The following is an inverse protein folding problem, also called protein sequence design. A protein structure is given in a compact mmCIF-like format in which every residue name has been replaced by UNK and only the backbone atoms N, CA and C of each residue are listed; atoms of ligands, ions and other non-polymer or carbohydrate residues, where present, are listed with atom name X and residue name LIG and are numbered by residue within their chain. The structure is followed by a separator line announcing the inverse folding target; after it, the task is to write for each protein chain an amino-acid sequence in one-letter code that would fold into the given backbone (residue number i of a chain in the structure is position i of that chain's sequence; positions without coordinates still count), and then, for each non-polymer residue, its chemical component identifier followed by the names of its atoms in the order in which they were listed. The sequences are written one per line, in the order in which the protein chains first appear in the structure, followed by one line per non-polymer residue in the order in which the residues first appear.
data_IF_625142162859
#
_entry.id   IF_625142162859
#
_cell.length_a   1.000
_cell.length_b   1.000
_cell.length_c   1.000
_cell.angle_alpha   90.00
_cell.angle_beta   90.00
_cell.angle_gamma   90.00
#
_symmetry.space_group_name_H-M   'P 1'
#
loop_
_entity.id
_entity.type
_entity.pdbx_description
1 polymer ?
#
# COMPACT_ATOMS: atom_id res chain seq x y z
N UNK A 1 41.84 55.65 -44.36
CA UNK A 1 42.35 54.65 -44.35
C UNK A 1 40.69 53.99 -43.69
N UNK A 2 40.34 52.69 -44.37
CA UNK A 2 38.99 51.82 -43.99
C UNK A 2 37.82 52.70 -43.02
N UNK A 3 36.42 52.29 -43.79
CA UNK A 3 35.17 52.07 -43.26
C UNK A 3 35.40 50.95 -42.91
N UNK A 4 34.11 50.80 -42.17
CA UNK A 4 33.13 49.95 -41.52
C UNK A 4 32.18 50.34 -40.86
N UNK A 5 31.12 49.58 -41.88
CA UNK A 5 29.24 49.62 -41.44
C UNK A 5 29.21 48.34 -40.61
N UNK A 6 28.96 48.99 -39.28
CA UNK A 6 27.99 47.45 -38.27
C UNK A 6 26.64 47.49 -38.85
N UNK A 7 26.44 46.40 -39.63
CA UNK A 7 25.32 45.90 -40.01
C UNK A 7 24.83 44.99 -38.73
N UNK A 8 23.75 45.51 -37.84
CA UNK A 8 23.22 44.51 -36.84
C UNK A 8 22.52 43.62 -37.68
N UNK A 9 22.82 42.31 -37.58
CA UNK A 9 21.45 41.34 -38.32
C UNK A 9 20.73 40.69 -36.91
N UNK A 10 19.39 41.43 -37.31
CA UNK A 10 18.10 40.92 -36.29
C UNK A 10 17.27 39.35 -37.55
N UNK A 11 18.22 38.51 -36.13
CA UNK A 11 17.63 36.91 -36.34
C UNK A 11 16.80 36.54 -35.57
N UNK A 12 15.82 36.67 -36.19
CA UNK A 12 14.17 36.44 -36.08
C UNK A 12 13.85 34.50 -35.92
N UNK A 13 14.45 34.05 -34.79
CA UNK A 13 14.18 32.83 -35.07
C UNK A 13 12.58 32.48 -34.62
N UNK A 14 12.15 31.71 -35.88
CA UNK A 14 10.58 31.01 -35.93
C UNK A 14 10.78 30.07 -35.21
N UNK A 15 10.54 29.95 -33.69
CA UNK A 15 9.89 29.03 -32.89
C UNK A 15 8.36 28.28 -33.35
N UNK A 16 8.73 27.06 -34.57
CA UNK A 16 7.69 26.53 -34.39
C UNK A 16 7.20 25.40 -33.33
N UNK A 17 6.74 25.83 -32.47
CA UNK A 17 6.45 25.10 -30.96
C UNK A 17 5.32 24.07 -31.77
N UNK A 18 6.19 22.94 -31.93
CA UNK A 18 5.27 21.58 -32.06
C UNK A 18 4.78 21.33 -30.64
N UNK A 19 3.26 22.05 -30.43
CA UNK A 19 2.34 21.64 -29.63
C UNK A 19 2.07 19.98 -29.80
N UNK A 20 3.04 18.98 -29.29
CA UNK A 20 2.90 17.56 -28.99
C UNK A 20 1.48 17.62 -27.53
N UNK A 21 0.23 17.75 -28.20
CA UNK A 21 -0.65 17.64 -27.80
C UNK A 21 -0.31 16.00 -26.96
N UNK A 22 -0.08 16.21 -25.71
CA UNK A 22 0.08 14.74 -24.92
C UNK A 22 -1.22 14.43 -24.14
N UNK A 23 -1.76 13.94 -25.55
CA UNK A 23 -2.96 12.94 -25.22
C UNK A 23 -2.90 12.02 -24.11
N UNK A 24 -2.95 12.27 -22.89
CA UNK A 24 -3.35 10.94 -21.98
C UNK A 24 -4.08 10.04 -22.29
N UNK A 25 -3.79 9.29 -23.06
CA UNK A 25 -4.45 8.09 -23.13
C UNK A 25 -4.73 6.84 -21.67
N UNK A 26 -5.87 7.73 -21.47
CA UNK A 26 -7.32 7.09 -20.73
C UNK A 26 -6.99 5.34 -20.84
N UNK A 27 -5.85 4.59 -20.27
CA UNK A 27 -6.34 3.13 -20.16
C UNK A 27 -7.16 2.68 -19.45
N UNK A 28 -7.84 2.60 -21.04
CA UNK A 28 -9.63 1.38 -20.20
C UNK A 28 -8.91 0.19 -19.97
N UNK A 29 -9.04 0.10 -18.59
CA UNK A 29 -9.17 -1.16 -17.83
C UNK A 29 -10.36 -2.14 -18.65
N UNK A 30 -9.51 -3.43 -19.13
CA UNK A 30 -10.77 -4.31 -19.32
C UNK A 30 -11.88 -4.80 -19.09
N UNK A 31 -13.03 -4.90 -19.43
CA UNK A 31 -14.18 -5.97 -18.44
C UNK A 31 -13.60 -6.61 -18.15
N UNK A 32 -13.82 -7.26 -16.96
CA UNK A 32 -13.26 -8.50 -16.10
C UNK A 32 -11.68 -8.35 -15.51
N UNK A 33 -11.18 -7.59 -15.91
CA UNK A 33 -9.45 -7.42 -15.46
C UNK A 33 -9.52 -8.06 -14.24
N UNK A 34 -10.27 -7.80 -12.91
CA UNK A 34 -10.16 -8.67 -11.75
C UNK A 34 -10.89 -9.81 -11.46
N UNK A 35 -9.57 -10.92 -11.20
CA UNK A 35 -10.25 -12.10 -10.88
C UNK A 35 -10.10 -12.39 -9.48
N UNK A 36 -9.79 -11.89 -8.79
CA UNK A 36 -9.29 -11.77 -7.19
C UNK A 36 -9.37 -10.70 -6.36
N UNK A 37 -9.94 -11.07 -4.93
CA UNK A 37 -9.97 -9.55 -3.83
C UNK A 37 -8.04 -8.98 -3.89
N UNK A 38 -7.98 -7.92 -3.99
CA UNK A 38 -6.40 -7.21 -3.56
C UNK A 38 -6.67 -6.23 -2.13
N UNK A 39 -5.31 -6.18 -1.91
CA UNK A 39 -4.73 -4.90 -1.00
C UNK A 39 -5.06 -3.53 -1.90
N UNK A 40 -6.49 -2.99 -1.55
CA UNK A 40 -6.67 -1.52 -2.26
C UNK A 40 -5.72 -0.14 -1.95
N UNK A 41 -5.48 -0.37 -0.43
CA UNK A 41 -5.41 0.64 0.04
C UNK A 41 -4.83 0.46 1.70
N UNK A 42 -3.87 0.54 1.86
CA UNK A 42 -2.88 0.77 2.96
C UNK A 42 -2.71 2.39 3.95
N UNK A 43 -3.15 2.42 4.95
CA UNK A 43 -2.25 3.52 5.79
C UNK A 43 -1.05 3.29 7.33
N UNK A 44 -0.70 3.99 7.00
CA UNK A 44 0.82 3.88 8.11
C UNK A 44 1.29 4.82 8.48
N UNK A 45 1.03 4.81 10.32
CA UNK A 45 1.27 5.68 10.69
C UNK A 45 2.45 5.89 11.96
N UNK A 46 3.09 6.68 12.63
CA UNK A 46 3.77 6.67 13.42
C UNK A 46 3.64 7.80 14.20
N UNK A 47 3.02 8.84 13.68
CA UNK A 47 1.96 10.26 14.25
C UNK A 47 0.41 9.99 14.83
N UNK A 48 0.35 10.46 15.24
CA UNK A 48 -1.08 10.77 15.90
C UNK A 48 -1.57 11.47 14.77
N UNK A 49 -3.09 11.60 14.09
CA UNK A 49 -3.87 12.77 13.60
C UNK A 49 -4.80 12.57 14.97
N UNK A 50 -5.16 14.45 15.18
CA UNK A 50 -5.94 14.21 16.62
C UNK A 50 -5.92 13.12 18.20
N UNK A 51 -4.79 12.56 18.30
CA UNK A 51 -4.22 11.80 19.00
C UNK A 51 -5.12 10.36 18.78
N UNK A 52 -5.05 10.22 17.83
CA UNK A 52 -5.83 8.87 16.90
C UNK A 52 -5.06 8.24 16.05
N UNK A 53 -4.51 6.92 15.69
CA UNK A 53 -3.54 6.03 15.34
C UNK A 53 -4.92 5.74 13.84
N UNK A 54 -4.89 6.35 13.19
CA UNK A 54 -5.94 5.90 12.08
C UNK A 54 -5.34 4.92 10.77
N UNK A 55 -4.44 3.97 11.29
CA UNK A 55 -4.21 2.63 10.98
C UNK A 55 -5.73 2.11 9.99
N UNK A 56 -5.37 1.59 8.65
CA UNK A 56 -6.44 0.63 8.36
C UNK A 56 -5.65 -0.14 6.95
N UNK A 57 -6.37 -0.96 6.45
CA UNK A 57 -6.32 -1.73 5.22
C UNK A 57 -7.56 -1.67 4.77
N UNK A 58 -7.51 -1.59 2.89
CA UNK A 58 -8.56 -1.45 2.48
C UNK A 58 -8.42 -2.80 1.86
N UNK A 59 -9.56 -3.46 1.53
CA UNK A 59 -9.40 -4.81 0.04
C UNK A 59 -10.33 -4.64 -1.04
N UNK A 60 -9.98 -4.63 -2.20
CA UNK A 60 -11.04 -4.64 -3.32
C UNK A 60 -11.85 -5.66 -4.00
N UNK A 61 -12.61 -5.79 -3.97
CA UNK A 61 -13.05 -6.71 -4.79
C UNK A 61 -13.94 -6.14 -6.15
N UNK A 62 -13.01 -6.48 -7.27
CA UNK A 62 -12.82 -5.66 -8.88
C UNK A 62 -13.48 -6.45 -9.56
N UNK A 63 -13.62 -7.90 -8.84
CA UNK A 63 -14.13 -9.05 -9.51
C UNK A 63 -15.73 -8.77 -10.10
N UNK A 64 -16.45 -9.23 -11.14
CA UNK A 64 -17.87 -9.62 -11.26
C UNK A 64 -18.44 -10.11 -10.43
N UNK A 65 -18.27 -10.67 -9.10
CA UNK A 65 -19.24 -11.57 -8.89
C UNK A 65 -18.88 -11.55 -7.42
N UNK A 66 -19.78 -11.17 -5.95
CA UNK A 66 -19.52 -11.25 -4.93
C UNK A 66 -18.21 -12.57 -4.11
N UNK A 67 -17.57 -12.24 -3.43
CA UNK A 67 -16.95 -12.98 -2.82
C UNK A 67 -17.09 -13.29 -1.52
N UNK A 68 -17.29 -14.75 -0.81
CA UNK A 68 -17.02 -15.18 0.26
C UNK A 68 -15.74 -14.75 0.75
N UNK A 69 -15.28 -13.63 2.12
CA UNK A 69 -14.62 -13.37 2.54
C UNK A 69 -14.26 -14.64 3.81
N UNK A 70 -15.38 -15.69 4.14
CA UNK A 70 -14.26 -16.73 4.91
C UNK A 70 -13.69 -17.40 4.06
N UNK A 71 -13.42 -17.30 3.30
CA UNK A 71 -12.37 -17.68 2.74
C UNK A 71 -10.82 -17.13 2.63
N UNK A 72 -10.90 -15.97 3.30
CA UNK A 72 -9.79 -15.19 3.72
C UNK A 72 -9.27 -14.61 4.61
N UNK A 73 -8.01 -14.36 4.89
CA UNK A 73 -7.58 -14.20 6.39
C UNK A 73 -6.22 -12.75 6.08
N UNK A 74 -6.45 -11.73 6.25
CA UNK A 74 -5.06 -11.25 6.80
C UNK A 74 -4.28 -11.51 7.43
N UNK A 75 -2.63 -11.52 7.37
CA UNK A 75 -1.70 -12.01 8.23
C UNK A 75 -0.89 -10.76 8.26
N UNK A 76 -0.45 -10.65 9.22
CA UNK A 76 0.21 -9.25 10.00
C UNK A 76 2.23 -10.00 10.20
N UNK A 77 2.95 -8.99 9.88
CA UNK A 77 4.51 -9.68 10.44
C UNK A 77 5.20 -8.31 10.68
N UNK A 78 5.61 -8.22 11.70
CA UNK A 78 6.78 -6.82 11.59
C UNK A 78 7.83 -8.12 11.72
N UNK A 79 8.91 -6.71 10.94
CA UNK A 79 10.63 -7.09 10.96
C UNK A 79 11.48 -6.16 11.80
N UNK A 80 12.15 -6.51 12.29
CA UNK A 80 13.02 -5.56 13.36
C UNK A 80 14.16 -5.45 13.11
N UNK A 81 14.95 -5.63 12.10
CA UNK A 81 15.90 -5.30 11.31
C UNK A 81 16.52 -5.05 10.16
N UNK A 82 17.18 -4.18 9.89
CA UNK A 82 17.62 -4.46 7.79
C UNK A 82 17.75 -5.22 7.23
N UNK A 83 18.32 -6.18 7.45
CA UNK A 83 18.62 -7.19 6.79
C UNK A 83 18.43 -8.63 6.82
N UNK A 84 17.88 -9.39 8.72
CA UNK A 84 17.32 -10.32 8.43
C UNK A 84 15.96 -10.97 7.91
N UNK A 85 16.12 -11.65 6.89
CA UNK A 85 15.26 -12.43 6.11
C UNK A 85 14.84 -13.51 6.73
N UNK A 86 13.17 -13.41 6.78
CA UNK A 86 12.52 -14.57 7.23
C UNK A 86 11.22 -14.99 6.51
N UNK A 87 11.37 -16.19 6.56
CA UNK A 87 9.65 -16.49 6.41
C UNK A 87 8.22 -16.01 6.78
N UNK A 88 7.17 -15.76 6.23
CA UNK A 88 6.08 -15.52 6.31
C UNK A 88 5.77 -16.51 7.50
N UNK A 89 5.40 -15.91 9.13
CA UNK A 89 4.93 -16.28 10.06
C UNK A 89 3.72 -16.33 10.63
N UNK A 90 2.58 -16.97 10.94
CA UNK A 90 1.00 -16.52 11.19
C UNK A 90 0.74 -17.59 12.36
N UNK A 91 1.84 -18.49 13.09
CA UNK A 91 1.36 -18.68 14.67
C UNK A 91 0.77 -18.74 15.44
N UNK A 92 1.34 -17.16 15.56
CA UNK A 92 0.43 -16.13 16.50
C UNK A 92 -0.77 -16.18 16.10
N UNK A 93 -1.78 -17.00 17.08
CA UNK A 93 -3.28 -16.03 16.15
C UNK A 93 -3.50 -14.35 16.54
N UNK A 94 -2.86 -13.67 17.02
CA UNK A 94 -2.94 -12.48 16.99
C UNK A 94 -2.21 -11.74 16.10
N UNK A 95 -1.59 -12.23 15.11
CA UNK A 95 -0.94 -12.15 13.71
C UNK A 95 -1.66 -12.03 12.62
N UNK A 96 -2.87 -13.00 12.48
CA UNK A 96 -3.93 -13.08 11.50
C UNK A 96 -5.06 -12.66 12.12
N UNK A 97 -5.93 -12.12 11.22
CA UNK A 97 -7.90 -12.08 11.07
C UNK A 97 -8.55 -12.54 10.52
N UNK A 98 -9.23 -13.97 10.42
CA UNK A 98 -10.02 -15.08 9.57
C UNK A 98 -11.02 -13.58 9.28
N UNK A 99 -11.49 -13.48 8.05
CA UNK A 99 -12.35 -12.21 7.73
C UNK A 99 -13.76 -13.26 7.44
N UNK A 100 -15.04 -12.73 7.46
CA UNK A 100 -16.46 -13.19 7.34
C UNK A 100 -17.03 -12.31 6.81
N UNK A 101 -18.87 -13.02 6.44
CA UNK A 101 -19.17 -12.23 5.09
C UNK A 101 -18.89 -12.39 3.64
N UNK A 102 -19.85 -11.38 3.13
CA UNK A 102 -19.81 -11.92 1.81
C UNK A 102 -19.57 -10.23 1.37
N UNK A 103 -18.57 -9.84 0.41
CA UNK A 103 -18.33 -8.49 -0.03
C UNK A 103 -18.54 -8.61 -1.92
N UNK A 104 -19.37 -7.57 -2.15
CA UNK A 104 -20.38 -7.75 -3.01
C UNK A 104 -19.18 -6.81 -4.47
N UNK A 105 -19.46 -7.45 -5.93
CA UNK A 105 -19.09 -6.99 -6.76
C UNK A 105 -18.52 -4.81 -7.01
N UNK A 106 -17.74 -5.36 -6.93
CA UNK A 106 -17.15 -3.54 -6.59
C UNK A 106 -17.43 -2.59 -5.50
N UNK A 107 -16.82 -3.40 -4.76
CA UNK A 107 -17.37 -2.67 -3.43
C UNK A 107 -15.53 -3.27 -2.43
N UNK A 108 -15.43 -2.53 -1.48
CA UNK A 108 -14.80 -2.57 -0.96
C UNK A 108 -14.96 -2.84 0.54
N UNK A 109 -13.36 -3.37 1.19
CA UNK A 109 -13.70 -4.22 2.95
C UNK A 109 -12.77 -3.39 3.51
N UNK A 110 -12.97 -2.27 4.82
CA UNK A 110 -11.95 -2.09 5.78
C UNK A 110 -11.57 -2.70 6.69
N UNK A 111 -10.34 -2.67 7.40
CA UNK A 111 -10.07 -3.56 8.18
C UNK A 111 -9.20 -2.20 9.23
N UNK A 112 -9.86 -1.41 10.03
CA UNK A 112 -9.51 -0.28 10.55
C UNK A 112 -8.19 -1.19 11.91
N UNK A 113 -7.52 -0.60 12.48
CA UNK A 113 -7.12 -0.28 13.99
C UNK A 113 -8.23 -0.16 15.31
N UNK A 114 -8.57 -0.79 16.24
CA UNK A 114 -9.13 -0.54 17.40
C UNK A 114 -8.45 0.83 17.62
N UNK A 115 -7.98 1.53 17.41
CA UNK A 115 -7.50 3.04 18.02
C UNK A 115 -7.97 3.87 16.87
N UNK A 116 -8.16 3.92 15.38
CA UNK A 116 -8.92 4.54 14.42
C UNK A 116 -9.86 4.86 15.23
N UNK A 117 -9.99 6.55 14.67
CA UNK A 117 -11.40 7.46 15.27
C UNK A 117 -12.31 7.01 14.18
N UNK A 118 -13.59 6.08 14.66
CA UNK A 118 -14.51 5.59 13.69
C UNK A 118 -15.29 6.65 12.78
N UNK A 119 -15.32 7.69 13.46
CA UNK A 119 -16.38 9.13 12.74
C UNK A 119 -15.14 9.47 11.36
N UNK A 120 -13.70 8.91 11.32
CA UNK A 120 -13.42 9.42 9.80
C UNK A 120 -12.88 8.09 9.50
N UNK A 121 -12.43 7.44 10.28
CA UNK A 121 -12.02 5.73 9.08
C UNK A 121 -13.95 5.01 9.14
N UNK A 122 -14.54 4.88 8.43
CA UNK A 122 -15.45 3.46 8.26
C UNK A 122 -15.12 2.83 7.83
N UNK A 123 -15.14 1.71 8.66
CA UNK A 123 -14.54 0.17 8.63
C UNK A 123 -15.72 -0.50 8.94
N UNK A 124 -15.33 -2.09 7.79
CA UNK A 124 -16.22 -3.06 8.46
C UNK A 124 -16.05 -3.80 9.52
N UNK A 125 -14.78 -4.14 9.74
CA UNK A 125 -14.26 -4.66 11.46
C UNK A 125 -13.17 -3.70 11.87
N UNK A 126 -13.17 -4.00 13.37
CA UNK A 126 -11.48 -3.00 13.78
C UNK A 126 -11.01 -4.57 14.18
N UNK A 127 -9.02 -4.50 13.69
CA UNK A 127 -8.30 -5.32 14.09
C UNK A 127 -7.11 -4.75 14.95
N UNK A 128 -6.25 -5.61 15.96
CA UNK A 128 -5.12 -5.02 15.91
C UNK A 128 -5.02 -5.11 17.65
N UNK A 129 -4.56 -3.97 18.30
CA UNK A 129 -4.03 -3.76 19.89
C UNK A 129 -4.67 -2.41 20.09
N UNK A 130 -5.26 -2.24 20.91
CA UNK A 130 -5.35 -1.02 21.83
C UNK A 130 -4.07 -0.31 22.55
N UNK A 131 -2.52 -0.83 22.64
CA UNK A 131 -1.59 -0.39 23.05
C UNK A 131 -1.30 0.71 21.80
N UNK A 132 -0.92 2.27 22.62
CA UNK A 132 -0.70 3.40 22.01
C UNK A 132 0.27 3.65 22.01
N UNK A 133 1.11 2.79 22.86
CA UNK A 133 3.45 2.91 22.64
C UNK A 133 3.82 2.59 21.23
N UNK A 134 4.48 3.36 20.59
CA UNK A 134 5.12 3.73 19.83
C UNK A 134 5.99 2.37 19.25
N UNK A 135 6.37 1.92 20.27
CA UNK A 135 7.40 1.01 20.50
C UNK A 135 7.04 -0.42 20.40
N UNK A 136 5.43 -0.68 20.21
CA UNK A 136 5.07 -2.44 19.88
C UNK A 136 4.79 -3.00 18.47
N UNK A 137 5.49 -2.19 17.09
CA UNK A 137 5.01 -2.86 16.11
C UNK A 137 5.25 -4.12 15.61
N UNK A 138 5.43 -4.40 16.53
CA UNK A 138 5.20 -6.59 16.60
C UNK A 138 3.34 -6.63 16.92
N UNK A 139 2.82 -5.99 17.39
CA UNK A 139 1.59 -6.16 17.82
C UNK A 139 0.76 -5.79 16.27
N UNK A 140 -0.30 -6.72 16.03
CA UNK A 140 -1.15 -6.64 15.25
C UNK A 140 -1.51 -4.97 14.32
N UNK A 141 -1.43 -4.78 13.21
CA UNK A 141 -2.05 -3.47 12.63
C UNK A 141 -1.45 -2.64 13.49
N UNK A 142 -0.50 -1.96 13.96
CA UNK A 142 0.02 -1.28 13.78
C UNK A 142 1.59 -0.70 12.65
N UNK A 143 0.88 -0.57 11.94
CA UNK A 143 1.36 0.33 10.77
C UNK A 143 2.38 1.04 11.00
N UNK A 144 4.05 0.73 11.41
CA UNK A 144 4.67 1.74 11.53
C UNK A 144 6.18 1.73 10.45
N UNK A 145 5.66 1.50 9.37
CA UNK A 145 7.00 1.46 8.57
C UNK A 145 7.78 0.19 8.59
N UNK A 146 8.29 -0.69 9.31
CA UNK A 146 8.64 -2.28 9.11
C UNK A 146 7.35 -3.19 9.30
N UNK A 147 6.04 -2.70 9.07
CA UNK A 147 5.13 -4.07 8.74
C UNK A 147 4.36 -4.78 7.77
N UNK A 148 4.56 -5.71 7.74
CA UNK A 148 4.10 -6.59 6.66
C UNK A 148 2.40 -6.93 6.70
N UNK A 149 1.90 -6.62 5.66
CA UNK A 149 0.57 -7.33 5.65
C UNK A 149 0.65 -8.35 4.26
N UNK A 150 -0.30 -9.49 5.00
CA UNK A 150 -0.67 -10.60 3.67
C UNK A 150 -1.89 -10.98 3.67
N UNK A 151 -2.48 -10.64 2.27
CA UNK A 151 -3.73 -11.20 2.00
C UNK A 151 -3.81 -12.67 1.83
N UNK A 152 -4.81 -13.58 2.63
CA UNK A 152 -4.01 -15.08 2.33
C UNK A 152 -5.22 -15.52 1.91
N UNK A 153 -5.47 -16.50 0.68
CA UNK A 153 -6.88 -17.08 0.43
C UNK A 153 -6.64 -18.68 1.19
N UNK A 154 -7.97 -19.16 1.23
CA UNK A 154 -8.10 -21.14 1.99
C UNK A 154 -7.56 -21.72 0.50
N UNK A 155 -6.63 -22.81 0.97
CA UNK A 155 -5.68 -23.37 -0.29
C UNK A 155 -5.27 -24.29 -0.03
N UNK A 156 -6.25 -25.78 -0.08
CA UNK A 156 -5.30 -27.18 0.87
C UNK A 156 -3.86 -27.25 0.73
N UNK A 157 -3.34 -26.77 -0.89
CA UNK A 157 -1.81 -26.85 -0.62
C UNK A 157 -1.11 -26.00 -0.15
N UNK A 158 -1.61 -24.99 0.32
CA UNK A 158 -0.97 -23.77 0.85
C UNK A 158 -0.53 -24.02 2.06
N UNK A 159 1.02 -22.73 2.34
CA UNK A 159 1.70 -23.95 3.21
C UNK A 159 1.49 -23.37 4.70
N UNK A 160 0.54 -22.00 4.89
CA UNK A 160 0.17 -21.69 6.16
C UNK A 160 -1.11 -22.36 6.86
N UNK A 161 -1.29 -22.62 7.84
CA UNK A 161 -2.36 -23.13 8.91
C UNK A 161 -2.97 -22.26 10.16
N UNK A 162 -3.77 -21.58 9.90
CA UNK A 162 -4.31 -21.05 10.49
C UNK A 162 -6.08 -21.35 10.52
N UNK A 163 -5.91 -21.44 12.52
CA UNK A 163 -7.04 -22.23 13.12
C UNK A 163 -7.77 -23.65 12.37
N UNK A 164 -6.89 -24.59 11.95
CA UNK A 164 -6.60 -25.70 11.37
C UNK A 164 -7.02 -25.49 10.06
N UNK A 165 -7.43 -24.63 9.52
CA UNK A 165 -7.22 -24.79 8.03
C UNK A 165 -6.03 -23.95 7.15
N UNK A 166 -5.45 -24.43 5.68
CA UNK A 166 -4.60 -23.92 4.74
C UNK A 166 -5.01 -22.34 4.28
N UNK A 167 -3.88 -22.24 4.02
CA UNK A 167 -3.67 -21.27 3.29
C UNK A 167 -2.51 -20.58 2.45
N UNK A 168 -2.63 -20.16 1.50
CA UNK A 168 -1.79 -19.35 0.38
C UNK A 168 -2.29 -18.09 0.76
N UNK A 169 -0.61 -17.44 0.68
CA UNK A 169 -0.87 -15.76 0.03
C UNK A 169 -0.95 -15.41 -1.32
N UNK A 170 -1.69 -14.49 -1.41
CA UNK A 170 -2.42 -13.86 -2.90
C UNK A 170 -1.84 -12.44 -3.05
N UNK A 171 -1.75 -11.72 -1.96
CA UNK A 171 -1.56 -10.40 -2.15
C UNK A 171 -0.49 -9.81 -1.17
N UNK A 172 0.57 -8.80 -1.08
CA UNK A 172 1.49 -8.67 -0.06
C UNK A 172 1.45 -6.77 0.09
N UNK A 173 1.53 -6.18 0.95
CA UNK A 173 2.32 -4.76 0.71
C UNK A 173 3.44 -5.24 2.25
N UNK A 174 4.47 -4.37 1.57
CA UNK A 174 5.67 -5.12 2.78
C UNK A 174 6.45 -6.94 2.25
N UNK A 175 6.77 -7.03 2.75
CA UNK A 175 7.41 -8.52 2.81
C UNK A 175 8.84 -8.70 3.98
N UNK A 176 8.51 -10.01 4.95
CA UNK A 176 9.90 -10.14 6.11
C UNK A 176 10.86 -11.15 5.16
N UNK A 177 10.53 -11.21 3.98
CA UNK A 177 11.55 -11.60 2.85
C UNK A 177 12.46 -10.84 1.78
N UNK A 178 12.25 -9.74 2.30
CA UNK A 178 13.05 -8.62 1.03
C UNK A 178 13.37 -7.65 1.98
N UNK A 179 14.77 -6.89 1.97
CA UNK A 179 15.54 -6.18 2.79
C UNK A 179 14.99 -5.13 2.66
N UNK A 180 14.80 -4.45 3.90
CA UNK A 180 14.28 -3.09 4.45
C UNK A 180 15.88 -2.02 4.01
N UNK A 181 15.20 -0.54 4.38
CA UNK A 181 16.40 0.61 4.17
C UNK A 181 16.11 0.87 5.81
N UNK A 182 17.31 1.35 6.36
CA UNK A 182 17.20 2.12 7.55
C UNK A 182 16.97 4.01 7.39
N UNK A 183 15.93 3.98 7.91
CA UNK A 183 15.02 5.56 7.85
C UNK A 183 15.97 6.52 8.68
N UNK A 184 16.12 7.81 8.32
CA UNK A 184 16.87 8.91 8.32
C UNK A 184 17.11 9.37 9.74
N UNK A 185 15.92 8.76 10.49
CA UNK A 185 15.45 9.69 11.63
C UNK A 185 15.47 8.28 12.71
N UNK A 186 16.52 8.65 14.16
CA UNK A 186 16.82 8.20 15.14
C UNK A 186 15.65 7.25 15.99
N UNK A 187 14.44 7.12 15.53
CA UNK A 187 13.62 6.42 16.10
C UNK A 187 13.62 5.02 16.35
N UNK A 188 14.91 4.30 17.19
CA UNK A 188 15.58 2.72 17.06
C UNK A 188 14.96 1.96 16.52
N UNK A 189 13.64 1.49 16.65
CA UNK A 189 12.41 -0.18 17.29
C UNK A 189 11.67 0.44 16.24
N UNK A 190 11.99 1.41 15.11
CA UNK A 190 10.99 1.34 13.81
C UNK A 190 11.39 1.65 12.91
N UNK A 191 12.86 1.95 13.01
CA UNK A 191 13.69 2.59 12.23
C UNK A 191 14.11 1.53 10.56
N UNK A 192 13.41 0.88 10.37
CA UNK A 192 13.28 -0.04 9.48
C UNK A 192 11.88 0.16 8.81
N UNK A 193 12.32 0.73 6.93
CA UNK A 193 11.26 0.53 6.51
C UNK A 193 11.67 -0.08 4.55
N UNK A 194 10.09 -0.13 4.10
CA UNK A 194 10.51 -0.36 2.32
C UNK A 194 10.61 0.76 2.06
N UNK A 195 11.81 1.03 0.85
CA UNK A 195 11.36 2.26 0.07
C UNK A 195 10.42 1.58 -0.58
N UNK A 196 9.63 2.43 -1.46
CA UNK A 196 8.65 2.24 -2.31
C UNK A 196 8.46 3.25 -3.33
N UNK A 197 8.11 3.08 -4.73
CA UNK A 197 8.04 3.28 -5.67
C UNK A 197 9.75 4.72 -6.21
N UNK A 198 10.75 4.01 -5.38
CA UNK A 198 12.35 5.00 -5.45
C UNK A 198 11.75 6.34 -3.95
N UNK A 199 11.42 6.14 -3.49
CA UNK A 199 11.10 7.01 -2.48
C UNK A 199 11.75 6.45 -1.01
N UNK A 200 13.29 6.60 -1.07
CA UNK A 200 13.98 6.42 0.17
C UNK A 200 13.73 7.27 1.46
N UNK A 201 12.53 8.46 0.85
CA UNK A 201 12.23 8.92 2.06
C UNK A 201 11.38 8.10 3.03
N UNK A 202 10.67 8.83 4.05
CA UNK A 202 10.42 8.18 5.00
C UNK A 202 8.46 7.45 4.94
N UNK A 203 8.54 6.14 4.33
CA UNK A 203 7.58 5.71 3.54
C UNK A 203 6.45 5.47 5.23
N UNK A 204 6.66 5.84 6.62
CA UNK A 204 5.61 5.84 7.71
C UNK A 204 4.66 7.06 7.91
N UNK A 205 3.36 7.58 8.02
CA UNK A 205 2.75 8.20 8.14
C UNK A 205 1.70 8.94 6.13
N UNK A 206 1.94 7.77 5.70
CA UNK A 206 1.06 7.84 4.16
C UNK A 206 0.25 6.56 4.42
N UNK A 207 -0.54 7.22 3.72
CA UNK A 207 -1.15 6.43 2.43
C UNK A 207 -1.14 5.81 1.24
N UNK A 208 -1.32 4.86 0.96
CA UNK A 208 -0.79 3.85 0.01
C UNK A 208 -2.10 3.22 -0.78
N UNK A 209 -2.20 3.83 -2.00
CA UNK A 209 -3.05 3.49 -3.16
C UNK A 209 -2.97 2.84 -3.73
N UNK A 210 -3.39 1.62 -4.40
CA UNK A 210 -2.61 0.76 -5.69
C UNK A 210 -3.36 1.22 -6.74
N UNK A 211 -2.84 1.49 -7.92
CA UNK A 211 -2.63 1.91 -8.88
C UNK A 211 -4.27 0.86 -9.63
N UNK A 212 -5.17 1.94 -10.55
CA UNK A 212 -6.00 0.81 -11.25
C UNK A 212 -5.57 0.03 -12.29
N UNK A 213 -4.75 0.07 -12.78
CA UNK A 213 -3.67 -1.06 -13.90
C UNK A 213 -3.30 -1.80 -13.48
N UNK A 214 -3.34 -1.87 -11.95
CA UNK A 214 -3.29 -3.32 -10.89
C UNK A 214 -4.56 -4.17 -10.97
N UNK A 215 -4.56 -4.99 -11.81
CA UNK A 215 -6.06 -5.92 -11.59
C UNK A 215 -5.87 -6.88 -11.14
N UNK A 216 -4.67 -7.49 -10.66
CA UNK A 216 -4.26 -8.89 -9.91
C UNK A 216 -3.60 -9.02 -8.66
N UNK A 217 -3.71 -9.52 -8.02
CA UNK A 217 -2.89 -8.96 -6.04
C UNK A 217 -1.66 -9.74 -6.72
N UNK A 218 -0.63 -9.55 -6.06
CA UNK A 218 0.71 -9.59 -6.54
C UNK A 218 1.99 -10.19 -4.82
N UNK A 219 1.90 -11.22 -4.96
CA UNK A 219 2.94 -11.44 -4.04
C UNK A 219 4.20 -11.42 -3.72
N UNK A 220 4.92 -10.77 -4.78
CA UNK A 220 6.35 -10.63 -5.03
C UNK A 220 6.72 -8.55 -4.58
N UNK A 221 6.37 -8.83 -3.63
CA UNK A 221 6.98 -7.38 -2.86
C UNK A 221 7.89 -6.71 -3.56
N UNK A 222 9.41 -6.91 -4.29
CA UNK A 222 10.09 -6.56 -5.08
C UNK A 222 9.63 -6.05 -6.29
N UNK A 223 9.00 -6.71 -6.82
CA UNK A 223 7.94 -6.05 -8.29
C UNK A 223 6.95 -4.88 -7.31
N UNK A 224 6.08 -5.40 -6.87
CA UNK A 224 5.17 -4.69 -6.00
C UNK A 224 5.26 -3.14 -5.88
N UNK A 225 6.17 -3.02 -4.61
CA UNK A 225 7.56 -2.13 -4.40
C UNK A 225 7.98 -0.76 -5.51
N UNK A 226 8.16 -1.50 -6.81
CA UNK A 226 8.60 -0.77 -7.66
C UNK A 226 10.28 -0.05 -7.26
N UNK A 227 10.68 0.72 -8.11
CA UNK A 227 11.86 1.40 -8.29
C UNK A 227 11.69 2.98 -8.01
N UNK A 228 10.87 3.04 -9.03
CA UNK A 228 10.29 4.70 -9.22
C UNK A 228 9.20 4.66 -9.31
N UNK A 229 8.28 5.94 -9.14
CA UNK A 229 6.93 6.06 -9.48
C UNK A 229 5.88 5.53 -10.54
N UNK A 230 6.67 5.50 -11.43
CA UNK A 230 6.06 4.72 -12.57
C UNK A 230 6.32 3.53 -12.54
N UNK A 231 7.31 2.21 -12.61
CA UNK A 231 7.33 0.78 -11.91
C UNK A 231 6.31 0.24 -11.00
N UNK A 232 6.04 1.45 -9.64
CA UNK A 232 5.73 0.98 -8.68
C UNK A 232 3.96 0.27 -9.02
N UNK A 233 3.21 -0.03 -8.21
CA UNK A 233 2.07 -0.29 -8.21
C UNK A 233 1.61 0.70 -7.49
N UNK A 234 1.84 1.20 -6.47
CA UNK A 234 1.17 2.21 -5.87
C UNK A 234 1.24 4.01 -6.10
N UNK A 235 0.49 4.37 -5.51
CA UNK A 235 0.32 5.86 -5.38
C UNK A 235 0.82 5.94 -3.89
N UNK A 236 1.58 7.25 -3.66
CA UNK A 236 1.76 7.55 -2.35
C UNK A 236 1.33 8.86 -2.01
N UNK A 237 0.61 8.86 -0.78
CA UNK A 237 0.42 10.17 -0.87
C UNK A 237 1.50 10.69 0.00
N UNK A 238 1.34 13.05 -0.13
CA UNK A 238 2.42 13.41 1.09
C UNK A 238 2.23 12.60 2.39
N UNK A 239 3.75 13.22 3.05
CA UNK A 239 3.38 12.67 4.45
C UNK A 239 2.25 13.69 5.50
N UNK A 240 1.82 12.75 6.66
CA UNK A 240 0.76 13.47 7.72
C UNK A 240 -0.49 14.36 7.00
N UNK A 241 -0.88 13.54 5.49
CA UNK A 241 -2.12 14.67 4.48
C UNK A 241 -3.18 14.00 5.13
N UNK A 242 -3.34 13.07 5.73
CA UNK A 242 -4.64 12.47 6.46
C UNK A 242 -5.51 12.27 6.08
N UNK A 243 -5.68 12.10 4.64
CA UNK A 243 -7.07 12.18 3.97
C UNK A 243 -7.58 10.95 4.36
N UNK A 244 -8.57 10.71 4.60
CA UNK A 244 -9.75 9.80 4.51
C UNK A 244 -11.11 9.36 3.68
N UNK A 245 -11.24 10.94 2.77
CA UNK A 245 -12.48 10.87 1.93
C UNK A 245 -12.72 10.22 0.70
N UNK A 246 -11.82 8.97 0.72
CA UNK A 246 -11.85 7.99 0.09
C UNK A 246 -11.63 6.86 0.17
N UNK A 247 -11.42 6.71 1.50
CA UNK A 247 -12.13 5.21 2.75
C UNK A 247 -13.20 4.93 1.82
N UNK A 248 -13.32 3.48 1.72
CA UNK A 248 -14.78 3.41 1.16
C UNK A 248 -14.82 2.80 -0.01
N UNK A 249 -14.04 3.91 -0.96
CA UNK A 249 -14.15 3.68 -2.71
C UNK A 249 -12.98 3.68 -2.91
N UNK A 250 -12.87 2.56 -4.30
CA UNK A 250 -11.67 2.39 -4.99
C UNK A 250 -11.65 3.68 -5.55
N UNK A 251 -11.19 4.70 -5.41
CA UNK A 251 -11.45 5.66 -7.07
C UNK A 251 -9.95 5.97 -7.10
N UNK A 252 -8.71 5.53 -7.41
CA UNK A 252 -7.73 6.23 -7.36
C UNK A 252 -6.71 5.07 -8.23
#
# INVERSE_FOLDING_TARGET
MKKYLYISLLSAAFFTGCSSDFTEEKVEIPTNAFQELLISEIATFVNTDNSKRNHYIELYNGTDNAIDLSNYVIGYQATTDEATLSEWNFTDANNSLPLTGTLASIKTYVIASVQADPAVVKSDVTWGTTSSANASASLPLQLSGNSAIALLKKDAAGPHTINGAKYKIIDVFGSPKVARVTAATSSSRNNFIWSIAGESAETRNNTFWRKKTVTKPNTDWSVSKGTTATDSEWNISAPRTWDYSNIGSYSN
#
